data_IF_150231994235
#
_entry.id   IF_150231994235
#
_cell.length_a   1.000
_cell.length_b   1.000
_cell.length_c   1.000
_cell.angle_alpha   90.00
_cell.angle_beta   90.00
_cell.angle_gamma   90.00
#
_symmetry.space_group_name_H-M   'P 1'
#
loop_
_entity.id
_entity.type
_entity.pdbx_description
1 polymer ?
#
# COMPACT_ATOMS: atom_id res chain seq x y z
N UNK A 1 -25.68 38.60 11.60
CA UNK A 1 -25.25 39.71 13.27
C UNK A 1 -24.23 38.36 13.83
N UNK A 2 -23.15 38.58 14.26
CA UNK A 2 -22.29 39.81 14.36
C UNK A 2 -20.93 38.97 14.08
N UNK A 3 -20.04 39.81 13.44
CA UNK A 3 -18.73 39.41 13.35
C UNK A 3 -18.06 39.80 14.71
N UNK A 4 -16.73 39.13 14.72
CA UNK A 4 -15.50 40.00 15.83
C UNK A 4 -14.19 39.16 15.06
N UNK A 5 -13.80 40.39 14.52
CA UNK A 5 -12.09 40.33 14.09
C UNK A 5 -11.11 40.43 15.37
N UNK A 6 -10.63 40.26 15.97
CA UNK A 6 -9.39 40.72 16.43
C UNK A 6 -8.18 40.15 15.72
N UNK A 7 -7.42 41.23 15.56
CA UNK A 7 -5.86 41.78 14.92
C UNK A 7 -4.91 42.16 16.21
N UNK A 8 -4.04 42.02 16.09
CA UNK A 8 -2.87 42.68 16.80
C UNK A 8 -1.23 41.84 17.24
N UNK A 9 -0.33 41.98 17.57
CA UNK A 9 0.22 43.16 16.88
C UNK A 9 2.03 42.43 16.88
N UNK A 10 2.93 43.07 16.31
CA UNK A 10 4.04 42.39 16.51
C UNK A 10 4.91 43.40 17.38
N UNK A 11 6.03 42.78 17.88
CA UNK A 11 6.64 43.42 18.83
C UNK A 11 8.22 42.86 18.67
N UNK A 12 8.79 42.87 17.61
CA UNK A 12 10.22 42.92 17.85
C UNK A 12 10.83 43.14 19.07
N UNK A 13 11.99 42.41 18.97
CA UNK A 13 13.03 42.93 20.30
C UNK A 13 14.54 42.55 19.77
N UNK A 14 15.60 42.78 19.57
CA UNK A 14 16.90 42.32 18.94
C UNK A 14 17.72 42.96 19.88
N UNK A 15 18.67 41.89 20.47
CA UNK A 15 19.65 42.19 21.43
C UNK A 15 20.53 41.34 20.34
N UNK A 16 22.22 42.53 20.30
CA UNK A 16 23.38 41.91 19.89
C UNK A 16 23.95 41.69 21.76
N UNK A 17 25.14 40.67 21.58
CA UNK A 17 25.74 40.38 22.81
C UNK A 17 27.17 39.76 22.21
N UNK A 18 28.55 39.92 22.56
CA UNK A 18 29.46 38.90 21.61
C UNK A 18 29.94 38.29 22.77
N UNK A 19 30.81 37.42 21.79
CA UNK A 19 32.40 36.43 22.24
C UNK A 19 32.54 36.14 23.71
N UNK A 20 33.06 34.72 23.58
CA UNK A 20 33.50 33.80 24.89
C UNK A 20 33.66 32.39 24.14
N UNK A 21 35.25 32.50 23.55
CA UNK A 21 35.71 31.03 23.11
C UNK A 21 36.29 30.60 24.73
N UNK A 22 35.39 29.14 24.57
CA UNK A 22 35.84 27.97 25.47
C UNK A 22 36.08 26.90 24.82
N UNK A 23 37.19 26.20 24.38
CA UNK A 23 37.11 24.94 24.04
C UNK A 23 36.68 23.80 24.62
N UNK A 24 35.32 23.06 25.16
CA UNK A 24 36.05 21.45 25.67
C UNK A 24 35.13 20.49 24.94
N UNK A 25 35.84 19.39 24.59
CA UNK A 25 35.86 18.47 24.04
C UNK A 25 34.36 17.45 24.76
N UNK A 26 33.41 17.83 24.90
CA UNK A 26 32.13 16.85 25.26
C UNK A 26 31.51 15.98 24.40
N UNK A 27 31.39 15.09 24.55
CA UNK A 27 30.25 13.81 24.01
C UNK A 27 29.16 14.71 23.11
N UNK A 28 29.03 14.35 21.99
CA UNK A 28 28.08 14.82 21.34
C UNK A 28 27.00 14.50 21.87
N UNK A 29 25.49 16.06 22.02
CA UNK A 29 24.42 15.79 22.05
C UNK A 29 24.05 15.36 20.73
N UNK A 30 22.93 14.49 20.73
CA UNK A 30 21.99 14.24 18.93
C UNK A 30 21.75 15.45 18.86
N UNK A 31 21.69 15.67 17.55
CA UNK A 31 20.99 16.97 16.79
C UNK A 31 20.18 17.16 16.55
N UNK A 32 19.30 18.25 17.12
CA UNK A 32 18.04 18.60 17.02
C UNK A 32 17.12 18.10 15.59
N UNK A 33 17.53 17.36 14.90
CA UNK A 33 17.16 16.27 14.01
C UNK A 33 16.56 14.98 14.63
N UNK A 34 16.57 14.73 15.80
CA UNK A 34 16.07 13.69 16.31
C UNK A 34 14.82 13.03 16.62
N UNK A 35 14.14 14.45 16.84
CA UNK A 35 13.02 14.12 17.64
C UNK A 35 11.79 14.26 16.96
N UNK A 36 11.84 13.72 15.69
CA UNK A 36 10.29 13.19 14.85
C UNK A 36 9.46 12.55 15.81
N UNK A 37 8.78 13.09 16.70
CA UNK A 37 8.14 12.59 18.00
C UNK A 37 7.79 10.91 17.09
N UNK A 38 8.42 9.75 18.21
CA UNK A 38 8.31 8.67 17.64
C UNK A 38 6.19 8.06 17.16
N UNK A 39 6.37 7.53 15.79
CA UNK A 39 5.01 7.04 15.81
C UNK A 39 4.56 5.92 16.81
N UNK A 40 3.33 5.98 17.10
CA UNK A 40 2.91 4.72 18.34
C UNK A 40 1.63 4.72 17.44
N UNK A 41 1.21 3.38 18.07
CA UNK A 41 -0.61 3.26 18.29
C UNK A 41 -1.25 3.78 19.06
N UNK A 42 -2.39 4.01 18.44
CA UNK A 42 -3.45 4.47 19.60
C UNK A 42 -5.09 3.97 19.30
N UNK A 43 -5.76 3.88 20.33
CA UNK A 43 -7.26 3.07 20.12
C UNK A 43 -7.87 4.54 20.08
N UNK A 44 -8.87 4.76 18.83
CA UNK A 44 -9.47 6.33 19.35
C UNK A 44 -10.99 6.06 18.86
N UNK A 45 -11.76 6.03 20.29
CA UNK A 45 -12.88 5.69 20.80
C UNK A 45 -13.98 6.92 20.17
N UNK A 46 -15.13 5.72 19.84
CA UNK A 46 -16.06 6.98 18.95
C UNK A 46 -16.23 7.83 17.49
N UNK A 47 -15.04 6.61 17.32
CA UNK A 47 -15.19 6.53 15.12
C UNK A 47 -16.07 5.35 15.62
N UNK A 48 -17.19 4.95 14.85
CA UNK A 48 -17.91 3.94 14.26
C UNK A 48 -18.23 4.40 12.80
N UNK A 49 -18.38 4.87 12.44
CA UNK A 49 -18.76 5.45 10.89
C UNK A 49 -17.85 5.34 9.85
N UNK A 50 -18.44 5.02 8.63
CA UNK A 50 -17.38 5.37 7.64
C UNK A 50 -16.82 7.05 7.38
N UNK A 51 -18.40 7.51 7.66
CA UNK A 51 -17.87 9.06 7.31
C UNK A 51 -16.98 9.90 8.39
N UNK A 52 -16.93 9.61 9.89
CA UNK A 52 -16.07 9.59 10.43
C UNK A 52 -14.86 9.62 10.44
N UNK A 53 -14.16 7.90 10.13
CA UNK A 53 -12.96 7.48 9.39
C UNK A 53 -12.41 8.59 8.24
N UNK A 54 -13.47 8.92 7.13
CA UNK A 54 -13.42 9.51 6.06
C UNK A 54 -12.93 11.23 6.52
N UNK A 55 -13.39 11.42 7.87
CA UNK A 55 -12.85 12.84 8.54
C UNK A 55 -11.61 12.90 9.01
N UNK A 56 -11.48 11.97 9.75
CA UNK A 56 -9.67 11.70 10.33
C UNK A 56 -8.75 11.68 9.38
N UNK A 57 -9.23 10.96 7.71
CA UNK A 57 -8.36 10.95 6.69
C UNK A 57 -8.19 12.21 6.49
N UNK A 58 -9.06 12.77 6.11
CA UNK A 58 -9.03 13.96 5.44
C UNK A 58 -8.66 15.29 6.33
N UNK A 59 -8.17 15.05 7.27
CA UNK A 59 -7.56 15.90 8.57
C UNK A 59 -6.47 15.31 8.64
N UNK A 60 -5.74 14.03 7.77
CA UNK A 60 -4.75 14.13 7.88
C UNK A 60 -4.19 13.01 8.65
N UNK A 61 -4.69 12.29 9.44
CA UNK A 61 -4.69 11.15 10.54
C UNK A 61 -4.35 10.03 9.84
N UNK A 62 -3.79 9.33 9.59
CA UNK A 62 -3.00 7.59 9.49
C UNK A 62 -4.13 6.85 10.54
N UNK A 63 -4.76 6.17 10.12
CA UNK A 63 -5.58 5.67 10.78
C UNK A 63 -5.17 4.34 10.07
N UNK A 64 -5.20 3.28 11.28
CA UNK A 64 -5.23 1.73 10.76
C UNK A 64 -6.71 1.19 9.76
N UNK A 65 -6.38 0.34 9.00
CA UNK A 65 -7.25 -0.38 7.90
C UNK A 65 -8.81 -1.25 8.64
N UNK A 66 -8.53 -1.02 9.87
CA UNK A 66 -8.95 -2.46 10.47
C UNK A 66 -10.07 -1.23 11.30
N UNK A 67 -11.31 -1.75 11.38
CA UNK A 67 -12.39 -0.71 11.74
C UNK A 67 -13.45 -1.61 12.37
N UNK A 68 -13.27 -1.13 14.08
CA UNK A 68 -14.33 -1.38 15.51
C UNK A 68 -15.30 -1.20 15.63
N UNK A 69 -16.48 -1.74 15.76
CA UNK A 69 -17.58 -1.01 15.96
C UNK A 69 -17.67 0.46 16.91
N UNK A 70 -17.04 0.77 17.38
CA UNK A 70 -16.21 1.70 18.52
C UNK A 70 -15.29 2.12 18.67
N UNK A 71 -14.24 1.69 17.97
CA UNK A 71 -12.84 2.96 17.53
C UNK A 71 -12.49 2.56 16.26
N UNK A 72 -11.08 3.53 15.76
CA UNK A 72 -10.04 2.56 15.48
C UNK A 72 -8.57 3.23 15.60
N UNK A 73 -8.25 2.38 14.71
CA UNK A 73 -6.23 2.35 15.38
C UNK A 73 -5.94 3.38 14.58
N UNK A 74 -5.26 4.80 15.27
CA UNK A 74 -4.54 5.88 14.89
C UNK A 74 -2.77 5.28 14.89
N UNK A 75 -2.20 5.56 13.81
CA UNK A 75 -0.75 5.29 14.15
C UNK A 75 -0.17 6.61 13.91
N UNK A 76 0.25 7.44 15.25
CA UNK A 76 0.61 8.50 15.33
C UNK A 76 1.11 9.30 15.89
N UNK A 77 1.97 10.55 16.13
CA UNK A 77 2.68 11.03 17.15
C UNK A 77 1.96 11.25 18.49
N UNK A 78 2.67 11.67 19.33
CA UNK A 78 2.05 12.35 20.22
C UNK A 78 1.26 13.90 20.35
N UNK A 79 1.77 14.53 19.79
CA UNK A 79 1.23 15.74 18.97
C UNK A 79 -0.24 15.66 18.64
N UNK A 80 -0.64 14.38 17.15
CA UNK A 80 -1.45 13.97 17.17
C UNK A 80 -2.89 13.51 17.92
N UNK A 81 -2.25 12.29 18.82
CA UNK A 81 -3.14 12.23 19.77
C UNK A 81 -3.77 13.15 20.45
N UNK A 82 -2.88 14.29 21.25
CA UNK A 82 -3.50 15.11 22.05
C UNK A 82 -4.46 16.17 21.00
N UNK A 83 -4.17 16.47 19.70
CA UNK A 83 -4.96 17.03 18.68
C UNK A 83 -6.63 16.64 18.84
N UNK A 84 -6.72 15.24 18.93
CA UNK A 84 -7.65 14.34 18.82
C UNK A 84 -8.09 14.48 19.87
N UNK A 85 -7.46 14.30 21.37
CA UNK A 85 -8.31 14.16 22.79
C UNK A 85 -8.75 15.94 22.71
N UNK A 86 -8.20 16.78 22.40
CA UNK A 86 -9.12 17.72 22.21
C UNK A 86 -10.34 18.21 21.29
N UNK A 87 -10.39 17.55 20.44
CA UNK A 87 -11.57 17.12 19.56
C UNK A 87 -12.57 16.70 20.30
N UNK A 88 -12.24 15.89 21.31
CA UNK A 88 -13.23 14.94 22.45
C UNK A 88 -12.95 13.61 22.46
N UNK A 89 -12.16 13.19 21.32
CA UNK A 89 -12.09 11.79 21.30
C UNK A 89 -11.68 11.11 22.66
N UNK A 90 -11.81 10.22 22.95
CA UNK A 90 -11.15 9.05 23.94
C UNK A 90 -10.06 8.35 23.26
N UNK A 91 -9.03 8.55 23.95
CA UNK A 91 -7.66 7.52 23.25
C UNK A 91 -6.84 6.87 24.36
N UNK A 92 -6.46 5.67 24.03
CA UNK A 92 -6.23 4.83 24.80
C UNK A 92 -4.38 4.16 24.12
N UNK A 93 -3.62 4.45 24.40
CA UNK A 93 -2.32 3.89 24.22
C UNK A 93 -2.17 2.88 23.77
N UNK A 94 -2.28 2.03 22.58
CA UNK A 94 -1.70 0.45 22.62
C UNK A 94 -0.49 0.38 23.02
N UNK A 95 0.22 -1.08 23.68
CA UNK A 95 1.63 -1.09 23.89
C UNK A 95 1.93 -1.15 22.37
N UNK A 96 3.20 -0.78 22.09
CA UNK A 96 3.91 -1.06 20.90
C UNK A 96 3.60 -3.05 20.57
N UNK A 97 3.77 -3.25 19.51
CA UNK A 97 3.17 -4.60 19.26
C UNK A 97 5.38 -5.13 19.20
N UNK A 98 5.66 -5.76 20.82
CA UNK A 98 6.96 -6.15 20.73
C UNK A 98 7.50 -6.96 19.57
N UNK A 99 9.08 -6.45 18.90
CA UNK A 99 9.23 -7.54 17.71
C UNK A 99 9.89 -8.23 18.35
N UNK A 100 8.86 -10.19 18.06
CA UNK A 100 9.46 -10.85 18.67
C UNK A 100 11.00 -11.51 18.21
N UNK A 101 11.79 -11.52 19.40
CA UNK A 101 13.58 -11.81 19.21
C UNK A 101 13.84 -13.15 18.27
N UNK A 102 12.91 -13.45 17.95
CA UNK A 102 12.91 -14.65 16.46
C UNK A 102 12.38 -14.38 15.61
N UNK A 103 11.94 -13.19 14.86
CA UNK A 103 11.11 -12.99 14.08
C UNK A 103 11.76 -13.09 12.43
N UNK A 104 12.74 -14.19 12.46
CA UNK A 104 13.46 -14.30 11.48
C UNK A 104 13.07 -15.38 10.35
N UNK A 105 11.89 -15.19 10.31
CA UNK A 105 10.99 -16.00 9.31
C UNK A 105 10.04 -14.73 8.30
N UNK A 106 10.62 -13.40 8.85
CA UNK A 106 10.08 -12.07 7.98
C UNK A 106 11.92 -11.47 6.82
N UNK A 107 11.90 -11.56 5.89
CA UNK A 107 12.60 -11.19 4.83
C UNK A 107 12.64 -9.94 4.96
N UNK A 108 14.07 -9.45 5.10
CA UNK A 108 14.31 -8.07 4.98
C UNK A 108 14.73 -7.62 2.88
N UNK A 109 15.35 -6.82 2.77
CA UNK A 109 15.38 -6.33 1.30
C UNK A 109 16.46 -7.43 0.54
N UNK A 110 17.86 -8.36 1.46
CA UNK A 110 18.65 -8.61 0.95
C UNK A 110 18.32 -10.01 0.81
N UNK A 111 17.72 -10.49 1.67
CA UNK A 111 17.10 -11.74 1.79
C UNK A 111 15.81 -11.97 0.54
N UNK A 112 14.65 -10.94 0.71
CA UNK A 112 14.08 -11.29 -0.58
C UNK A 112 14.23 -10.70 -1.88
N UNK A 113 15.99 -10.48 -2.00
CA UNK A 113 16.39 -10.69 -3.28
C UNK A 113 16.96 -11.78 -3.15
N UNK A 114 17.54 -12.35 -2.63
CA UNK A 114 18.21 -13.60 -2.61
C UNK A 114 17.18 -14.33 -3.24
N UNK A 115 16.09 -14.80 -2.34
CA UNK A 115 14.90 -15.84 -2.91
C UNK A 115 15.00 -15.47 -3.92
N UNK A 116 14.15 -14.06 -4.38
CA UNK A 116 13.82 -13.99 -6.13
C UNK A 116 14.64 -14.42 -7.08
N UNK A 117 15.75 -14.17 -6.64
CA UNK A 117 17.50 -14.80 -7.61
C UNK A 117 17.58 -16.05 -7.52
N UNK A 118 17.12 -16.66 -6.43
CA UNK A 118 17.49 -18.28 -6.40
C UNK A 118 16.43 -19.10 -6.87
N UNK A 119 14.99 -18.59 -6.73
CA UNK A 119 13.70 -19.16 -7.84
C UNK A 119 14.11 -18.90 -9.14
N UNK A 120 14.44 -17.45 -9.20
CA UNK A 120 14.79 -17.26 -10.48
C UNK A 120 15.47 -18.84 -11.27
N UNK A 121 16.49 -18.80 -10.46
CA UNK A 121 17.85 -19.59 -11.27
C UNK A 121 17.77 -21.25 -11.03
N UNK A 122 16.90 -21.44 -10.02
CA UNK A 122 16.30 -23.07 -9.84
C UNK A 122 14.93 -23.22 -11.34
N UNK A 123 14.90 -22.11 -11.86
CA UNK A 123 13.63 -22.51 -12.87
C UNK A 123 13.73 -21.29 -14.08
N UNK A 124 14.61 -21.51 -14.78
CA UNK A 124 15.43 -20.94 -15.83
C UNK A 124 14.65 -20.80 -17.52
N UNK A 125 13.71 -21.85 -17.17
CA UNK A 125 12.80 -22.05 -18.42
C UNK A 125 11.54 -21.41 -18.44
N UNK A 126 11.30 -20.66 -16.78
CA UNK A 126 9.65 -20.46 -16.75
C UNK A 126 9.54 -19.26 -15.97
N UNK A 127 11.23 -18.64 -15.47
CA UNK A 127 11.02 -17.35 -14.31
C UNK A 127 12.06 -16.63 -15.08
N UNK A 128 11.67 -15.80 -15.39
CA UNK A 128 12.35 -13.99 -15.91
C UNK A 128 12.75 -13.37 -15.17
N UNK A 129 13.72 -13.09 -14.54
CA UNK A 129 13.93 -11.52 -13.57
C UNK A 129 13.47 -10.49 -14.50
N UNK A 130 13.07 -9.42 -13.88
CA UNK A 130 12.80 -7.91 -14.58
C UNK A 130 12.64 -7.17 -13.50
N UNK A 131 12.82 -5.79 -13.62
CA UNK A 131 13.20 -4.99 -12.65
C UNK A 131 12.08 -3.51 -13.13
N UNK A 132 11.56 -3.15 -11.77
CA UNK A 132 10.51 -1.96 -12.59
C UNK A 132 11.69 -0.79 -12.62
N UNK A 133 12.69 -0.83 -12.24
CA UNK A 133 13.72 -0.01 -12.06
C UNK A 133 14.13 0.37 -10.43
N UNK A 134 14.63 2.06 -10.39
CA UNK A 134 15.25 1.96 -8.77
C UNK A 134 13.90 2.61 -7.48
N UNK A 135 14.27 2.01 -7.06
CA UNK A 135 13.38 3.07 -5.73
C UNK A 135 14.33 4.15 -5.67
N UNK A 136 13.79 5.17 -4.95
CA UNK A 136 14.58 6.70 -4.34
C UNK A 136 15.84 6.69 -3.70
N UNK A 137 16.14 5.49 -2.74
CA UNK A 137 17.38 5.40 -2.09
C UNK A 137 18.21 4.28 -3.06
N UNK A 138 17.49 3.91 -4.44
CA UNK A 138 18.97 3.23 -5.43
C UNK A 138 18.63 1.99 -5.27
N UNK A 139 18.00 1.22 -4.76
CA UNK A 139 17.44 -0.53 -4.46
C UNK A 139 16.40 -0.66 -5.14
N UNK A 140 16.34 -1.63 -6.01
CA UNK A 140 16.42 -2.24 -7.74
C UNK A 140 14.48 -3.01 -6.72
N UNK A 141 13.83 -2.60 -7.98
CA UNK A 141 12.35 -2.72 -7.36
C UNK A 141 12.08 -3.64 -8.29
N UNK A 142 12.94 -5.48 -7.62
CA UNK A 142 12.90 -6.71 -8.48
C UNK A 142 11.80 -7.33 -8.46
N UNK A 143 11.36 -7.61 -9.80
CA UNK A 143 10.59 -8.81 -9.56
C UNK A 143 10.75 -10.02 -10.26
N UNK A 144 9.80 -10.94 -10.89
CA UNK A 144 9.61 -12.23 -12.05
C UNK A 144 8.58 -12.16 -12.14
N UNK A 145 9.09 -12.31 -13.63
CA UNK A 145 7.62 -12.53 -14.91
C UNK A 145 7.67 -14.48 -14.67
N UNK A 146 6.19 -14.97 -14.03
CA UNK A 146 6.50 -16.96 -14.53
C UNK A 146 5.62 -16.42 -15.97
N UNK A 147 6.07 -17.72 -16.57
CA UNK A 147 5.36 -17.72 -18.25
C UNK A 147 6.38 -19.06 -18.70
N UNK A 148 5.99 -19.55 -19.88
CA UNK A 148 6.76 -20.60 -20.97
C UNK A 148 7.68 -19.78 -22.26
N UNK A 149 7.42 -18.57 -21.95
CA UNK A 149 7.74 -17.80 -23.04
C UNK A 149 9.37 -17.01 -22.88
N UNK A 150 10.24 -16.87 -23.55
CA UNK A 150 11.39 -15.88 -23.26
C UNK A 150 11.50 -14.92 -23.40
N UNK A 151 10.43 -14.00 -23.79
CA UNK A 151 9.90 -13.37 -23.96
C UNK A 151 8.88 -12.48 -23.85
N UNK A 152 8.29 -10.94 -23.44
CA UNK A 152 6.97 -10.86 -22.70
C UNK A 152 6.23 -10.77 -23.91
N UNK A 153 5.34 -11.74 -23.95
CA UNK A 153 4.31 -11.84 -24.75
C UNK A 153 2.69 -11.56 -24.10
N UNK A 154 3.04 -10.00 -25.37
CA UNK A 154 1.73 -8.86 -24.77
C UNK A 154 0.10 -9.47 -25.48
N UNK A 155 0.14 -10.71 -26.07
CA UNK A 155 -0.91 -10.92 -26.23
C UNK A 155 -2.14 -12.09 -25.98
N UNK A 156 -0.96 -12.64 -24.89
CA UNK A 156 -1.24 -13.59 -23.54
C UNK A 156 -1.74 -12.86 -22.51
N UNK A 157 -2.92 -13.12 -21.49
CA UNK A 157 -3.42 -12.30 -20.40
C UNK A 157 -2.40 -12.00 -19.58
N UNK A 158 -1.80 -11.09 -18.80
CA UNK A 158 -1.07 -10.79 -17.71
C UNK A 158 -2.07 -10.63 -16.17
N UNK A 159 -1.49 -11.00 -15.54
CA UNK A 159 -1.97 -11.14 -13.96
C UNK A 159 -0.80 -10.35 -12.90
N UNK A 160 -1.34 -9.29 -12.58
CA UNK A 160 0.22 -8.32 -11.06
C UNK A 160 -0.27 -8.46 -10.06
N UNK A 161 0.75 -8.59 -9.22
CA UNK A 161 0.69 -9.25 -7.86
C UNK A 161 1.67 -8.20 -7.29
N UNK A 162 1.75 -7.44 -5.86
CA UNK A 162 2.30 -6.41 -5.54
C UNK A 162 2.57 -6.41 -4.15
N UNK A 163 3.60 -6.74 -3.29
CA UNK A 163 3.64 -6.23 -2.02
C UNK A 163 4.40 -4.94 -1.89
N UNK A 164 3.95 -4.43 -0.23
CA UNK A 164 4.87 -3.29 0.32
C UNK A 164 4.53 -2.00 -0.29
N UNK A 165 3.25 -1.61 -0.88
CA UNK A 165 3.18 -0.09 -0.79
C UNK A 165 3.72 0.42 0.60
N UNK A 166 3.41 -0.18 1.16
CA UNK A 166 3.21 0.76 2.65
C UNK A 166 4.42 0.24 3.52
N UNK A 167 5.31 0.74 3.82
CA UNK A 167 6.82 0.36 4.36
C UNK A 167 6.44 -0.97 5.70
N UNK A 168 5.60 -0.62 6.70
CA UNK A 168 5.20 -1.23 7.80
C UNK A 168 4.15 -2.82 7.43
N UNK A 169 3.81 -2.65 6.26
CA UNK A 169 3.31 -4.09 5.74
C UNK A 169 4.15 -5.20 5.65
N UNK A 170 5.07 -5.85 6.11
CA UNK A 170 6.08 -6.81 5.84
C UNK A 170 5.77 -8.16 5.38
N UNK A 171 4.24 -8.55 6.35
CA UNK A 171 3.36 -9.80 5.44
C UNK A 171 3.38 -9.93 4.66
N UNK A 172 2.79 -8.74 4.00
CA UNK A 172 2.74 -8.99 2.55
C UNK A 172 4.03 -8.91 1.32
N UNK A 173 5.10 -8.85 1.51
CA UNK A 173 6.37 -9.35 1.01
C UNK A 173 6.22 -11.01 1.05
N UNK A 174 6.06 -11.12 2.39
CA UNK A 174 5.63 -12.54 2.56
C UNK A 174 4.98 -13.80 1.43
N UNK A 175 3.65 -13.01 1.74
CA UNK A 175 2.67 -13.81 0.80
C UNK A 175 2.92 -13.77 -0.87
N UNK A 176 3.86 -12.46 -0.91
CA UNK A 176 3.38 -12.20 -2.62
C UNK A 176 4.76 -13.26 -2.99
N UNK A 177 5.63 -13.51 -1.89
CA UNK A 177 6.59 -14.55 -2.07
C UNK A 177 6.51 -15.87 -2.37
N UNK A 178 5.37 -16.37 -1.39
CA UNK A 178 4.62 -17.39 -1.18
C UNK A 178 3.64 -17.51 -2.32
N UNK A 179 2.94 -16.35 -2.98
CA UNK A 179 2.32 -16.88 -4.08
C UNK A 179 3.52 -17.18 -5.37
N UNK A 180 4.60 -16.51 -5.31
CA UNK A 180 6.26 -16.47 -6.56
C UNK A 180 6.13 -18.18 -6.75
N UNK A 181 6.26 -18.80 -5.54
CA UNK A 181 6.81 -20.35 -5.05
C UNK A 181 5.68 -20.84 -5.55
N UNK A 182 4.33 -20.86 -5.46
CA UNK A 182 3.06 -21.99 -5.12
C UNK A 182 3.04 -22.07 -7.08
N UNK A 183 3.18 -20.97 -8.19
CA UNK A 183 2.64 -20.62 -9.37
C UNK A 183 3.57 -22.11 -9.60
N UNK A 184 4.66 -22.49 -9.34
CA UNK A 184 5.46 -23.80 -9.88
C UNK A 184 5.23 -25.18 -9.06
N UNK A 185 5.64 -24.98 -8.09
CA UNK A 185 5.42 -25.76 -6.74
C UNK A 185 4.51 -26.84 -7.30
N UNK A 186 2.76 -26.15 -7.62
CA UNK A 186 1.77 -26.80 -7.47
C UNK A 186 1.21 -27.21 -8.92
N UNK A 187 1.22 -28.47 -9.14
CA UNK A 187 1.33 -28.97 -10.83
C UNK A 187 0.20 -28.75 -12.08
N UNK A 188 -0.97 -29.11 -10.89
CA UNK A 188 -2.37 -28.33 -11.34
C UNK A 188 -2.40 -26.80 -11.91
N UNK A 189 -1.27 -26.03 -11.41
CA UNK A 189 -1.12 -24.60 -12.38
C UNK A 189 -0.49 -24.30 -13.60
N UNK A 190 0.05 -25.90 -13.78
CA UNK A 190 0.79 -25.17 -14.96
C UNK A 190 0.06 -25.20 -15.76
N UNK A 191 -0.92 -25.10 -16.40
CA UNK A 191 -1.70 -24.45 -17.61
C UNK A 191 -1.81 -22.74 -17.29
N UNK A 192 -2.03 -22.48 -15.87
CA UNK A 192 -1.90 -20.87 -16.12
C UNK A 192 -0.32 -20.15 -16.44
N UNK A 193 0.76 -20.96 -15.99
CA UNK A 193 1.82 -20.70 -16.32
C UNK A 193 1.86 -20.97 -17.90
N UNK A 194 1.75 -21.55 -18.37
CA UNK A 194 1.72 -22.01 -19.87
C UNK A 194 0.83 -20.92 -20.82
N UNK A 195 -0.69 -19.76 -20.50
CA UNK A 195 -1.25 -19.31 -20.99
C UNK A 195 -1.46 -17.70 -20.20
N UNK A 196 -0.64 -17.35 -19.25
CA UNK A 196 -0.21 -16.42 -18.19
C UNK A 196 0.57 -15.61 -18.17
N UNK A 197 0.96 -14.44 -18.55
CA UNK A 197 2.16 -13.77 -17.66
C UNK A 197 1.59 -13.56 -16.62
N UNK A 198 2.73 -13.96 -15.61
CA UNK A 198 2.41 -13.75 -14.16
C UNK A 198 3.32 -12.86 -13.65
N UNK A 199 3.10 -11.05 -13.69
CA UNK A 199 4.11 -10.56 -12.66
C UNK A 199 4.01 -10.77 -11.40
N UNK A 200 5.39 -10.79 -11.18
CA UNK A 200 5.23 -10.39 -9.64
C UNK A 200 6.17 -9.66 -8.61
N UNK A 201 5.51 -8.85 -7.93
CA UNK A 201 6.99 -7.77 -7.27
C UNK A 201 6.65 -7.86 -5.63
N UNK A 202 7.61 -8.65 -5.19
CA UNK A 202 7.63 -8.81 -3.47
C UNK A 202 7.32 -6.91 -2.86
N UNK A 203 8.59 -6.49 -3.18
CA UNK A 203 8.38 -4.61 -2.63
C UNK A 203 8.45 -3.90 -3.40
N UNK A 204 7.03 -2.84 -3.58
CA UNK A 204 6.94 -1.81 -4.22
C UNK A 204 8.44 -0.76 -3.18
N UNK A 205 8.53 -0.69 -2.04
CA UNK A 205 8.64 0.15 -0.78
C UNK A 205 10.15 -0.26 -0.03
N UNK A 206 10.86 -0.86 -0.84
CA UNK A 206 11.92 -1.22 0.03
C UNK A 206 12.33 -0.57 1.34
N UNK A 207 12.88 0.62 -0.03
CA UNK A 207 13.52 1.66 1.31
C UNK A 207 12.50 1.90 2.48
N UNK A 208 11.49 2.32 2.48
CA UNK A 208 10.59 2.41 3.60
C UNK A 208 10.40 1.03 4.69
N UNK A 209 10.79 -0.11 3.97
CA UNK A 209 11.19 -1.23 4.31
C UNK A 209 11.80 -1.69 5.37
N UNK A 210 13.07 -1.29 4.81
CA UNK A 210 14.94 -1.08 5.29
C UNK A 210 14.96 -0.23 6.34
N UNK A 211 13.99 0.70 6.17
CA UNK A 211 13.94 1.74 7.45
C UNK A 211 12.68 1.39 8.92
N UNK A 212 12.03 0.78 8.31
CA UNK A 212 11.32 0.20 9.54
C UNK A 212 11.54 -0.55 10.16
N UNK A 213 12.66 -0.99 9.84
CA UNK A 213 13.24 -2.14 11.15
C UNK A 213 14.86 -1.89 11.25
N UNK A 214 15.27 -0.57 10.72
CA UNK A 214 16.44 -0.24 11.34
C UNK A 214 16.74 -0.42 12.47
N UNK A 215 17.84 -0.62 12.98
CA UNK A 215 18.12 -0.89 14.28
C UNK A 215 17.68 -1.99 15.37
N UNK A 216 17.03 -2.87 14.52
CA UNK A 216 16.27 -4.24 15.44
C UNK A 216 14.79 -3.99 15.90
N UNK A 217 14.39 -2.66 15.45
CA UNK A 217 13.35 -2.17 15.95
C UNK A 217 12.00 -1.80 15.28
N UNK A 218 10.53 -2.04 14.95
CA UNK A 218 9.74 -1.38 14.26
C UNK A 218 9.94 0.28 14.42
N UNK A 219 9.46 0.91 13.20
CA UNK A 219 9.52 2.35 13.64
C UNK A 219 7.85 3.08 13.06
N UNK A 220 7.15 1.98 12.50
CA UNK A 220 5.87 2.12 12.16
C UNK A 220 5.60 3.21 11.26
N UNK A 221 6.99 2.59 10.16
CA UNK A 221 6.85 3.89 8.93
C UNK A 221 6.03 3.17 7.82
N UNK A 222 5.01 4.19 7.44
CA UNK A 222 4.06 3.64 6.12
C UNK A 222 4.71 4.45 5.06
N UNK A 223 5.02 5.22 4.54
CA UNK A 223 5.68 6.21 3.46
C UNK A 223 7.03 5.80 2.82
N UNK A 224 7.43 6.07 1.53
CA UNK A 224 8.68 5.93 0.98
C UNK A 224 9.63 6.84 2.02
N UNK A 225 10.72 7.05 1.48
CA UNK A 225 12.04 7.51 1.47
C UNK A 225 12.61 9.03 1.11
N UNK A 226 11.31 9.28 0.00
CA UNK A 226 12.20 10.75 -0.20
C UNK A 226 11.80 11.71 0.56
N UNK A 227 13.35 12.76 0.57
CA UNK A 227 12.96 13.49 1.56
C UNK A 227 11.84 14.83 0.80
N UNK A 228 11.26 15.67 2.07
CA UNK A 228 10.61 17.32 1.48
C UNK A 228 10.66 18.04 2.44
N UNK A 229 11.27 19.20 2.33
CA UNK A 229 11.66 20.06 3.14
C UNK A 229 11.51 20.26 4.73
N UNK A 230 12.35 19.02 5.28
CA UNK A 230 12.08 18.69 6.36
C UNK A 230 11.04 17.73 7.64
N UNK A 231 10.57 17.26 6.09
CA UNK A 231 9.62 16.08 6.53
C UNK A 231 10.49 14.44 5.50
N UNK A 232 9.67 13.47 5.25
CA UNK A 232 10.50 12.15 4.71
C UNK A 232 9.35 11.43 4.41
N UNK A 233 8.97 11.22 2.82
CA UNK A 233 8.18 9.84 2.70
C UNK A 233 6.89 10.61 2.03
N UNK A 234 6.32 10.02 1.17
CA UNK A 234 5.04 10.05 0.46
C UNK A 234 4.33 8.71 0.29
N UNK A 235 2.96 8.70 0.95
CA UNK A 235 1.94 7.61 0.78
C UNK A 235 2.29 7.01 -0.50
N UNK A 236 2.95 5.95 -1.16
CA UNK A 236 2.43 5.73 -2.23
C UNK A 236 1.05 4.92 -3.01
N UNK A 237 0.26 4.97 -1.88
CA UNK A 237 -0.95 4.41 -2.12
C UNK A 237 -1.95 5.72 -1.89
N UNK A 238 -1.44 6.81 -2.34
CA UNK A 238 -1.92 8.36 -2.36
C UNK A 238 -1.78 9.11 -3.72
N UNK A 239 -0.49 8.50 -3.96
CA UNK A 239 0.13 9.32 -5.31
C UNK A 239 -0.15 9.02 -6.69
N UNK A 240 -0.73 7.84 -6.89
CA UNK A 240 -1.37 7.59 -8.32
C UNK A 240 -2.28 9.05 -9.08
N UNK A 241 -2.02 8.89 -10.17
CA UNK A 241 -2.63 10.23 -11.42
C UNK A 241 -4.32 10.33 -11.34
N UNK A 242 -5.17 9.23 -11.15
CA UNK A 242 -6.17 8.69 -11.04
C UNK A 242 -6.90 9.46 -9.71
N UNK A 243 -7.76 10.93 -9.82
CA UNK A 243 -8.48 11.15 -8.90
C UNK A 243 -7.45 11.83 -7.64
N UNK A 244 -6.45 12.44 -7.92
CA UNK A 244 -5.55 12.53 -7.12
C UNK A 244 -5.82 13.64 -6.91
N UNK A 245 -5.55 14.04 -5.03
CA UNK A 245 -5.68 14.82 -4.22
C UNK A 245 -7.79 15.36 -4.37
N UNK A 246 -8.60 14.70 -5.06
CA UNK A 246 -9.31 15.50 -5.46
C UNK A 246 -10.64 15.30 -3.88
N UNK A 247 -10.76 14.36 -3.20
CA UNK A 247 -11.83 14.11 -2.50
C UNK A 247 -11.63 13.55 -0.86
N UNK A 248 -10.24 14.32 -0.56
CA UNK A 248 -10.23 14.18 0.83
C UNK A 248 -9.85 13.24 1.43
N UNK A 249 -9.43 12.27 0.53
CA UNK A 249 -8.71 10.38 0.99
C UNK A 249 -7.22 10.83 0.85
N UNK A 250 -6.61 12.46 1.27
CA UNK A 250 -5.29 12.28 1.54
C UNK A 250 -4.90 13.40 1.80
N UNK A 251 -3.28 13.64 2.21
CA UNK A 251 -3.31 15.01 2.57
C UNK A 251 -2.24 16.17 2.12
N UNK A 252 -2.01 17.37 1.82
CA UNK A 252 -0.83 17.97 1.12
C UNK A 252 -0.11 18.43 2.33
N UNK A 253 0.04 18.02 3.44
CA UNK A 253 0.96 18.21 4.78
C UNK A 253 2.06 16.97 4.06
N UNK A 254 3.18 17.42 4.23
CA UNK A 254 4.39 16.09 4.17
C UNK A 254 4.58 15.50 5.41
N UNK A 255 3.93 16.06 6.10
CA UNK A 255 4.39 15.84 7.65
C UNK A 255 3.08 14.58 7.92
N UNK A 256 2.08 14.66 7.66
CA UNK A 256 1.30 13.47 7.41
C UNK A 256 1.37 11.64 6.86
N UNK A 257 1.10 11.27 7.39
CA UNK A 257 1.12 9.77 6.79
C UNK A 257 0.74 9.13 5.94
N UNK A 258 -0.57 10.08 5.67
CA UNK A 258 -0.85 10.04 4.04
C UNK A 258 -0.28 11.09 3.28
N UNK A 259 0.42 11.63 3.34
CA UNK A 259 0.97 12.59 2.21
C UNK A 259 0.87 12.37 1.05
N UNK A 260 0.13 13.03 -0.15
CA UNK A 260 0.13 12.49 -1.67
C UNK A 260 1.19 12.78 -2.23
N UNK A 261 2.14 13.51 -1.49
CA UNK A 261 3.19 13.85 -2.54
C UNK A 261 2.96 15.08 -2.89
N UNK A 262 3.95 16.02 -3.99
CA UNK A 262 3.69 17.43 -4.31
C UNK A 262 2.93 17.34 -5.75
N UNK A 263 2.54 16.27 -6.66
CA UNK A 263 1.96 16.13 -7.20
C UNK A 263 1.97 14.56 -7.67
N UNK A 264 1.08 14.30 -8.71
CA UNK A 264 0.83 12.63 -8.96
C UNK A 264 1.79 11.95 -9.69
N UNK A 265 2.24 10.93 -8.98
CA UNK A 265 3.31 9.91 -9.67
C UNK A 265 4.66 10.67 -9.00
N UNK A 266 5.26 11.53 -8.38
CA UNK A 266 5.68 11.97 -7.07
C UNK A 266 6.88 11.28 -6.96
N UNK A 267 6.76 9.95 -7.06
CA UNK A 267 7.44 9.39 -6.04
C UNK A 267 8.29 8.14 -7.34
N UNK A 268 9.32 7.97 -7.34
CA UNK A 268 10.29 7.33 -8.25
C UNK A 268 9.24 5.68 -8.67
N UNK A 269 8.80 4.86 -7.06
CA UNK A 269 8.49 3.83 -7.00
C UNK A 269 7.64 3.88 -8.07
N UNK A 270 6.20 4.73 -7.78
CA UNK A 270 5.19 4.93 -8.34
C UNK A 270 5.03 5.64 -9.90
N UNK A 271 6.09 6.00 -10.65
CA UNK A 271 6.52 6.20 -11.62
C UNK A 271 6.78 5.09 -12.60
N UNK A 272 7.68 4.18 -11.68
CA UNK A 272 8.14 2.98 -12.02
C UNK A 272 7.13 1.87 -12.19
N UNK A 273 5.83 1.98 -11.42
CA UNK A 273 4.87 1.27 -11.65
C UNK A 273 4.11 1.66 -12.97
N UNK A 274 3.55 2.81 -12.76
CA UNK A 274 2.80 3.30 -13.40
C UNK A 274 3.34 3.21 -15.43
N UNK A 275 4.99 3.46 -15.17
CA UNK A 275 5.47 3.11 -16.37
C UNK A 275 5.49 1.56 -16.84
N UNK A 276 5.54 0.71 -15.97
CA UNK A 276 5.48 -0.40 -16.52
C UNK A 276 4.23 -0.96 -16.86
N UNK A 277 3.25 -0.84 -15.93
CA UNK A 277 1.64 -0.98 -16.09
C UNK A 277 1.46 -0.43 -17.48
N UNK A 278 1.56 1.04 -18.29
CA UNK A 278 1.28 1.37 -19.22
C UNK A 278 2.00 0.59 -20.28
N UNK A 279 3.50 -0.11 -20.24
CA UNK A 279 3.83 -1.05 -21.17
C UNK A 279 3.50 -2.36 -21.31
N UNK A 280 2.78 -2.91 -20.56
CA UNK A 280 1.70 -4.00 -20.36
C UNK A 280 0.25 -3.72 -20.53
N UNK A 281 0.33 -3.88 -21.53
CA UNK A 281 -1.31 -3.44 -21.49
C UNK A 281 -2.41 -4.81 -21.67
N UNK A 282 -1.52 -5.77 -21.53
CA UNK A 282 -2.23 -7.31 -21.28
C UNK A 282 -2.46 -7.58 -19.95
N UNK A 283 -1.80 -7.03 -18.82
CA UNK A 283 -2.24 -6.90 -17.29
C UNK A 283 -3.84 -6.59 -17.28
N UNK A 284 -4.49 -7.16 -17.33
CA UNK A 284 -5.85 -7.34 -16.86
C UNK A 284 -6.23 -7.56 -15.67
N UNK A 285 -5.64 -8.04 -14.77
CA UNK A 285 -5.70 -8.00 -13.28
C UNK A 285 -4.77 -8.12 -12.33
N UNK A 286 -5.28 -7.52 -11.23
CA UNK A 286 -3.53 -7.68 -10.08
C UNK A 286 -4.42 -7.61 -8.57
N UNK A 287 -3.54 -8.13 -7.62
CA UNK A 287 -3.46 -7.82 -6.54
C UNK A 287 -2.28 -6.92 -5.86
N UNK A 288 -2.79 -5.75 -5.13
CA UNK A 288 -1.91 -5.20 -4.38
C UNK A 288 -2.84 -5.72 -2.62
N UNK A 289 -1.09 -6.11 -2.38
CA UNK A 289 -1.29 -6.72 -0.78
C UNK A 289 -1.04 -5.69 -0.21
N UNK A 290 -1.93 -5.51 0.85
CA UNK A 290 -1.77 -4.58 2.34
C UNK A 290 -1.83 -5.28 3.45
N UNK A 291 -1.89 -4.67 4.50
CA UNK A 291 -2.08 -5.69 5.78
C UNK A 291 -2.42 -4.07 7.33
N UNK A 292 -3.51 -4.55 7.86
CA UNK A 292 -4.19 -5.45 8.15
C UNK A 292 -5.99 -5.35 8.02
N UNK A 293 -6.95 -6.16 8.13
CA UNK A 293 -8.07 -5.63 8.16
C UNK A 293 -8.88 -6.87 7.56
N UNK A 294 -8.57 -8.23 7.31
CA UNK A 294 -9.28 -9.18 6.85
C UNK A 294 -10.80 -8.44 5.47
N UNK A 295 -10.01 -7.75 4.68
CA UNK A 295 -10.94 -7.20 3.86
C UNK A 295 -10.20 -7.75 2.36
N UNK A 296 -11.14 -7.73 1.27
CA UNK A 296 -10.60 -7.64 -0.28
C UNK A 296 -11.89 -6.19 -0.55
N UNK A 297 -10.58 -5.44 -1.12
CA UNK A 297 -11.05 -4.16 -1.67
C UNK A 297 -11.07 -3.76 -2.81
N UNK A 298 -12.35 -3.50 -3.43
CA UNK A 298 -12.50 -3.21 -5.12
C UNK A 298 -12.99 -1.74 -5.54
N UNK A 299 -12.12 -1.19 -6.47
CA UNK A 299 -12.65 0.16 -7.23
C UNK A 299 -14.25 0.82 -7.05
N UNK A 300 -14.81 2.08 -6.28
CA UNK A 300 -13.76 3.30 -6.01
C UNK A 300 -13.67 3.27 -4.95
N UNK A 301 -12.57 3.74 -4.30
CA UNK A 301 -12.11 4.48 -3.06
C UNK A 301 -12.73 5.85 -3.18
N UNK A 302 -12.45 6.80 -4.33
CA UNK A 302 -12.75 7.86 -3.99
C UNK A 302 -14.26 8.64 -4.24
N UNK A 303 -15.33 7.45 -4.06
CA UNK A 303 -16.36 7.91 -4.34
C UNK A 303 -17.20 6.78 -2.88
N UNK A 304 -18.41 6.99 -2.78
CA UNK A 304 -19.61 6.69 -1.92
C UNK A 304 -20.48 5.66 -2.79
N UNK A 305 -20.59 6.34 -4.31
CA UNK A 305 -21.35 5.55 -5.44
C UNK A 305 -20.68 4.75 -5.72
N UNK A 306 -21.62 3.40 -5.64
CA UNK A 306 -21.17 2.11 -6.08
C UNK A 306 -21.19 2.21 -7.69
N UNK A 307 -21.78 2.75 -8.25
CA UNK A 307 -21.63 3.10 -9.74
C UNK A 307 -21.79 4.27 -10.48
N UNK A 308 -20.74 5.29 -9.88
CA UNK A 308 -20.64 6.45 -10.46
C UNK A 308 -20.13 6.98 -12.08
N UNK A 309 -19.97 7.81 -12.87
CA UNK A 309 -20.43 8.23 -14.39
C UNK A 309 -19.63 7.49 -14.95
N UNK A 310 -18.29 6.79 -14.36
CA UNK A 310 -16.94 6.34 -14.77
C UNK A 310 -16.89 5.24 -14.59
N UNK A 311 -17.96 4.48 -13.77
CA UNK A 311 -18.20 2.95 -14.09
C UNK A 311 -19.19 2.88 -14.76
N UNK A 312 -18.99 1.37 -15.30
CA UNK A 312 -20.12 0.65 -16.08
C UNK A 312 -20.83 -0.15 -14.84
N UNK A 313 -22.39 -0.26 -14.78
CA UNK A 313 -22.79 -1.21 -14.34
C UNK A 313 -22.10 -3.06 -14.08
N UNK A 314 -21.73 -3.38 -15.76
CA UNK A 314 -21.13 -4.49 -15.87
C UNK A 314 -20.16 -4.86 -15.02
N UNK A 315 -19.05 -3.78 -14.80
CA UNK A 315 -17.37 -3.37 -13.96
C UNK A 315 -18.09 -3.68 -13.11
N UNK A 316 -18.81 -2.89 -12.54
CA UNK A 316 -19.59 -3.07 -10.84
C UNK A 316 -19.69 -4.81 -10.18
N UNK A 317 -20.82 -5.27 -11.01
CA UNK A 317 -20.89 -6.77 -11.32
C UNK A 317 -19.67 -7.32 -11.49
N UNK A 318 -18.97 -7.22 -11.75
CA UNK A 318 -17.56 -7.85 -12.15
C UNK A 318 -16.67 -7.86 -10.70
N UNK A 319 -16.64 -6.80 -10.21
CA UNK A 319 -15.97 -5.98 -9.20
C UNK A 319 -16.66 -6.87 -7.90
N UNK A 320 -18.17 -6.88 -7.97
CA UNK A 320 -19.13 -7.68 -6.60
C UNK A 320 -18.81 -8.95 -6.88
N UNK A 321 -18.67 -9.44 -8.09
CA UNK A 321 -18.40 -10.90 -8.43
C UNK A 321 -16.95 -11.46 -7.83
N UNK A 322 -16.02 -10.80 -8.16
CA UNK A 322 -14.52 -11.10 -8.31
C UNK A 322 -14.34 -11.21 -6.25
N UNK A 323 -14.97 -10.08 -5.71
CA UNK A 323 -15.13 -9.89 -4.20
C UNK A 323 -15.90 -11.23 -3.87
N UNK A 324 -16.82 -11.25 -4.26
CA UNK A 324 -17.68 -12.65 -3.45
C UNK A 324 -16.80 -13.83 -3.91
N UNK A 325 -16.89 -14.05 -4.84
CA UNK A 325 -15.60 -15.87 -5.35
C UNK A 325 -14.29 -15.50 -4.20
N UNK A 326 -13.32 -14.60 -4.07
CA UNK A 326 -12.17 -14.22 -3.31
C UNK A 326 -12.78 -14.51 -1.50
N UNK A 327 -13.95 -13.62 -1.28
CA UNK A 327 -14.20 -14.07 0.23
C UNK A 327 -14.77 -15.37 0.32
N UNK A 328 -15.20 -16.20 -0.77
CA UNK A 328 -15.81 -17.34 -0.32
C UNK A 328 -14.45 -18.88 -0.09
N UNK A 329 -13.56 -18.21 -0.23
CA UNK A 329 -11.62 -18.93 -0.29
C UNK A 329 -11.14 -18.36 0.47
N UNK A 330 -10.95 -17.02 1.35
CA UNK A 330 -10.23 -16.49 2.36
C UNK A 330 -10.97 -16.16 3.19
N UNK A 331 -12.26 -15.80 3.32
CA UNK A 331 -13.13 -15.82 4.40
C UNK A 331 -12.85 -14.39 4.87
N UNK A 332 -12.38 -13.00 3.61
CA UNK A 332 -12.07 -11.87 4.02
C UNK A 332 -13.54 -11.35 3.58
N UNK A 333 -13.85 -9.83 4.10
CA UNK A 333 -15.27 -9.88 4.09
C UNK A 333 -14.91 -8.53 2.32
N UNK A 334 -15.87 -8.88 1.62
CA UNK A 334 -15.50 -8.01 0.12
C UNK A 334 -16.33 -6.84 0.33
N UNK A 335 -15.86 -5.58 -0.17
CA UNK A 335 -16.60 -4.46 -0.03
C UNK A 335 -16.07 -3.06 -0.83
N UNK A 336 -16.58 -2.20 -1.38
CA UNK A 336 -16.00 -1.43 -1.73
C UNK A 336 -14.94 -0.49 -1.18
N UNK A 337 -13.80 -0.06 -1.68
CA UNK A 337 -13.16 0.61 -0.92
C UNK A 337 -13.38 1.79 -0.03
N UNK A 338 -14.39 2.74 -0.62
CA UNK A 338 -15.24 3.55 -0.26
C UNK A 338 -15.71 3.43 0.95
N UNK A 339 -16.52 2.03 1.51
CA UNK A 339 -17.08 1.42 2.92
C UNK A 339 -16.02 1.68 3.67
N UNK A 340 -15.14 1.57 3.91
CA UNK A 340 -13.79 1.34 4.72
C UNK A 340 -13.78 3.00 4.82
N UNK A 341 -13.39 3.77 3.65
CA UNK A 341 -13.02 4.96 4.11
C UNK A 341 -12.87 6.17 2.86
N UNK A 342 -12.76 7.18 2.44
CA UNK A 342 -12.52 7.66 0.90
C UNK A 342 -10.89 7.84 0.78
N UNK A 343 -10.75 7.26 0.11
CA UNK A 343 -9.37 7.72 -0.44
C UNK A 343 -9.45 8.21 -2.03
N UNK A 344 -8.72 8.88 -2.14
CA UNK A 344 -7.83 9.28 -3.62
C UNK A 344 -6.37 9.27 -3.90
N UNK A 345 -6.31 8.82 -5.60
CA UNK A 345 -4.89 8.62 -5.91
C UNK A 345 -4.43 7.13 -5.33
N UNK A 346 -5.18 6.68 -5.04
CA UNK A 346 -5.08 5.29 -4.47
C UNK A 346 -4.53 4.10 -6.27
N UNK A 347 -4.20 3.22 -5.79
CA UNK A 347 -3.65 2.17 -7.08
C UNK A 347 -4.61 1.69 -7.81
N UNK A 348 -5.47 0.76 -6.77
CA UNK A 348 -7.37 0.67 -7.40
C UNK A 348 -7.41 1.60 -8.08
N UNK A 349 -8.33 2.69 -7.74
CA UNK A 349 -9.01 3.50 -8.22
C UNK A 349 -8.37 3.58 -9.95
N UNK A 350 -6.36 3.76 -9.61
CA UNK A 350 -6.07 4.57 -10.84
C UNK A 350 -5.86 3.20 -12.43
N UNK A 351 -5.61 1.51 -11.52
CA UNK A 351 -5.82 0.76 -12.49
C UNK A 351 -7.17 0.83 -12.99
N UNK A 352 -7.89 1.00 -12.17
CA UNK A 352 -9.33 0.78 -13.10
C UNK A 352 -9.84 2.12 -13.66
N UNK A 353 -9.77 2.99 -12.97
CA UNK A 353 -10.33 4.70 -14.07
C UNK A 353 -9.35 5.15 -14.85
N UNK A 354 -7.88 4.98 -14.83
CA UNK A 354 -7.20 5.40 -15.56
C UNK A 354 -6.98 4.47 -16.59
N UNK A 355 -6.81 2.89 -16.34
CA UNK A 355 -6.71 1.85 -17.18
C UNK A 355 -7.25 0.98 -17.45
N UNK A 356 -8.83 0.90 -16.97
CA UNK A 356 -9.32 0.28 -17.51
C UNK A 356 -9.44 -1.12 -17.13
N UNK A 357 -8.58 -1.76 -16.41
CA UNK A 357 -8.38 -2.94 -15.33
C UNK A 357 -8.91 -3.47 -14.62
N UNK A 358 -8.99 -4.81 -14.09
CA UNK A 358 -9.72 -4.94 -12.78
C UNK A 358 -8.82 -5.34 -11.35
N UNK A 359 -8.35 -4.64 -10.97
CA UNK A 359 -7.20 -4.42 -9.79
C UNK A 359 -8.36 -4.80 -8.66
N UNK A 360 -7.69 -5.57 -7.39
CA UNK A 360 -7.92 -5.67 -5.61
C UNK A 360 -7.31 -5.22 -4.85
N UNK A 361 -7.48 -4.62 -4.09
CA UNK A 361 -6.67 -4.38 -2.56
C UNK A 361 -6.96 -5.28 -1.51
N UNK A 362 -5.84 -6.10 -1.16
CA UNK A 362 -6.37 -7.08 0.02
C UNK A 362 -5.49 -6.97 0.94
N UNK A 363 -6.68 -6.71 2.06
CA UNK A 363 -6.09 -5.94 3.49
C UNK A 363 -5.79 -7.66 4.21
N UNK A 364 -4.52 -7.91 4.62
CA UNK A 364 -4.61 -9.43 5.01
C UNK A 364 -4.97 -9.16 6.59
N UNK A 365 -5.23 -10.36 6.93
CA UNK A 365 -5.95 -11.09 8.46
C UNK A 365 -4.16 -9.86 9.44
N UNK A 366 -4.68 -10.47 10.80
CA UNK A 366 -3.94 -9.58 11.63
C UNK A 366 -4.99 -8.94 12.64
N UNK A 367 -4.25 -8.38 13.66
CA UNK A 367 -4.46 -7.96 14.80
C UNK A 367 -3.50 -6.35 14.66
N UNK A 368 -2.44 -6.88 14.14
CA UNK A 368 -0.86 -5.93 14.16
C UNK A 368 -0.60 -5.64 12.18
N UNK A 369 0.67 -4.66 12.43
CA UNK A 369 1.25 -4.83 11.36
C UNK A 369 2.45 -5.87 11.25
N UNK A 370 2.55 -6.20 12.29
CA UNK A 370 4.06 -7.15 12.81
C UNK A 370 3.60 -8.42 13.48
N UNK A 371 2.71 -9.38 12.60
CA UNK A 371 2.03 -10.66 13.60
C UNK A 371 3.09 -11.57 13.61
N UNK A 372 3.40 -12.29 14.49
CA UNK A 372 4.34 -13.17 14.59
C UNK A 372 4.90 -14.01 13.21
N UNK A 373 6.16 -13.89 13.11
CA UNK A 373 6.55 -15.31 11.82
C UNK A 373 5.74 -16.55 11.60
N UNK A 374 5.04 -17.00 12.74
CA UNK A 374 4.74 -18.20 12.74
C UNK A 374 3.59 -18.21 12.34
N UNK A 375 2.65 -17.00 11.65
CA UNK A 375 1.87 -16.58 10.85
C UNK A 375 1.53 -16.34 9.42
N UNK A 376 3.36 -16.35 9.13
CA UNK A 376 3.05 -16.39 7.43
C UNK A 376 2.66 -17.69 7.09
N UNK A 377 3.14 -18.96 7.34
CA UNK A 377 2.38 -20.02 6.36
C UNK A 377 0.97 -19.63 6.77
N UNK A 378 0.19 -19.60 7.30
CA UNK A 378 -1.21 -19.76 7.45
C UNK A 378 -1.87 -18.47 6.66
N UNK A 379 -1.36 -17.47 6.77
CA UNK A 379 -1.69 -16.72 6.03
C UNK A 379 -1.60 -16.57 4.36
N UNK A 380 -0.21 -16.80 4.13
CA UNK A 380 0.17 -17.37 2.70
C UNK A 380 -0.66 -18.40 2.67
N UNK A 381 -0.47 -19.06 2.70
CA UNK A 381 -1.74 -20.10 1.95
C UNK A 381 -3.14 -19.63 1.85
N UNK A 382 -3.83 -19.25 2.97
CA UNK A 382 -5.01 -18.40 2.53
C UNK A 382 -4.87 -17.62 1.64
N UNK A 383 -4.16 -17.05 0.99
CA UNK A 383 -3.88 -16.21 -0.01
C UNK A 383 -3.75 -16.89 -1.06
N UNK A 384 -3.56 -17.70 -1.65
CA UNK A 384 -3.04 -18.91 -2.46
C UNK A 384 -3.99 -18.85 -3.28
N UNK A 385 -5.42 -19.44 -3.12
CA UNK A 385 -6.55 -19.75 -4.03
C UNK A 385 -6.94 -18.08 -4.83
N UNK A 386 -7.09 -16.67 -4.00
CA UNK A 386 -7.45 -15.66 -4.34
C UNK A 386 -6.21 -15.43 -5.61
N UNK A 387 -5.23 -15.24 -5.18
CA UNK A 387 -4.04 -15.72 -6.27
C UNK A 387 -4.59 -15.91 -7.60
N UNK A 388 -4.74 -17.39 -7.23
CA UNK A 388 -5.14 -18.66 -8.46
C UNK A 388 -6.42 -17.73 -9.33
N UNK A 389 -7.46 -17.47 -8.47
CA UNK A 389 -8.66 -17.17 -9.15
C UNK A 389 -8.35 -15.72 -9.80
N UNK A 390 -7.44 -14.65 -9.82
CA UNK A 390 -7.43 -13.85 -10.29
C UNK A 390 -6.12 -13.83 -11.83
N UNK A 391 -6.10 -14.81 -11.20
CA UNK A 391 -5.36 -15.17 -12.45
C UNK A 391 -6.04 -15.92 -13.68
N UNK A 392 -6.60 -16.87 -13.40
CA UNK A 392 -7.82 -18.00 -14.26
C UNK A 392 -8.45 -16.44 -14.74
N UNK A 393 -8.99 -15.46 -14.17
CA UNK A 393 -9.86 -14.90 -14.75
C UNK A 393 -9.48 -13.69 -15.81
N UNK A 394 -8.27 -13.49 -15.64
CA UNK A 394 -7.23 -12.73 -16.49
C UNK A 394 -7.30 -12.72 -17.89
N UNK A 395 -7.92 -13.57 -18.72
CA UNK A 395 -8.11 -13.69 -19.30
C UNK A 395 -9.55 -12.91 -20.18
N UNK A 396 -10.56 -13.01 -18.96
CA UNK A 396 -11.56 -11.82 -19.58
C UNK A 396 -12.60 -12.16 -18.35
N UNK A 397 -12.47 -11.03 -17.64
CA UNK A 397 -12.64 -10.40 -16.15
C UNK A 397 -14.57 -10.72 -15.78
N UNK A 398 -15.14 -9.68 -17.33
CA UNK A 398 -16.04 -10.15 -16.84
C UNK A 398 -17.00 -11.35 -17.06
N UNK A 399 -16.39 -11.93 -18.04
CA UNK A 399 -17.22 -13.09 -18.06
C UNK A 399 -17.70 -13.59 -16.91
N UNK A 400 -17.21 -13.76 -15.40
CA UNK A 400 -17.76 -14.16 -14.16
C UNK A 400 -18.95 -13.84 -14.11
N UNK A 401 -19.93 -12.43 -14.69
CA UNK A 401 -20.93 -11.77 -15.19
C UNK A 401 -21.66 -11.95 -15.68
N UNK A 402 -21.28 -13.51 -16.94
CA UNK A 402 -21.55 -13.65 -18.24
C UNK A 402 -21.23 -13.20 -19.43
N UNK A 403 -20.74 -12.30 -19.49
CA UNK A 403 -20.55 -10.71 -19.99
C UNK A 403 -18.96 -11.33 -20.93
N UNK A 404 -19.13 -11.55 -22.05
CA UNK A 404 -17.59 -11.75 -23.39
C UNK A 404 -17.07 -10.92 -23.29
N UNK A 405 -15.60 -10.87 -23.28
CA UNK A 405 -14.74 -9.94 -23.72
C UNK A 405 -14.85 -9.95 -24.61
N UNK A 406 -14.66 -8.48 -25.64
CA UNK A 406 -14.62 -8.65 -26.84
C UNK A 406 -13.00 -7.96 -27.61
N UNK A 407 -12.06 -8.73 -27.96
CA UNK A 407 -10.60 -8.67 -28.13
C UNK A 407 -10.51 -7.39 -28.35
N UNK A 408 -9.51 -6.84 -27.43
CA UNK A 408 -8.86 -5.74 -27.34
C UNK A 408 -8.49 -5.38 -28.62
N UNK A 409 -9.18 -5.00 -28.72
CA UNK A 409 -8.96 -3.83 -30.07
C UNK A 409 -8.01 -2.54 -29.26
N UNK A 410 -6.20 -2.67 -29.22
CA UNK A 410 -6.08 -1.74 -29.19
C UNK A 410 -6.35 -0.33 -29.43
N UNK A 411 -6.71 0.57 -28.36
CA UNK A 411 -7.31 1.53 -28.77
C UNK A 411 -6.30 2.52 -28.56
N UNK A 412 -5.63 2.99 -29.40
CA UNK A 412 -4.31 4.04 -29.08
C UNK A 412 -6.09 5.42 -28.91
N UNK A 413 -6.29 5.74 -27.81
CA UNK A 413 -6.32 7.32 -27.84
C UNK A 413 -5.49 8.44 -27.28
#
# INVERSE_FOLDING_TARGET
>A
MGRRLFAGGLSTLAVAGALGLASAAGAGTPSAHAQQSAIRPFAVYGVSTREQRSELVAEGFDIGEAAWADHVILYGTKGQALALTALGYRLVPKAPDDFPPYDSGYHNYAEMVADVQAFAAAHPALVHLFSLGSSYEGRNLIGVRISDDTTDNLSEPGVFYVGQHHAREHLTVEVVLSIMHMFLEQPQLSNLVHTRQIYIVPSLNPDGGEYDITGGSYHYWRKNRQPYLGAYGTDQNRNYSYRWGCCGGSSGDPNSEIYRGPYALSTPEDQRMAAFMLAHPNVTTGISYHSYADLILYPYGYTYTDVPPDMTAVDHATFVAMGAAMQATTGYQAEQSSDLYITDGDWNDWMYGALHRYPITIELSGDSFYPPDEFIPSESHRNHRAAIFVAQIAGCPTKIVGVACTAHAAQSR
#
